data_IF_718848114216
#
_entry.id   IF_718848114216
#
_cell.length_a   1.000
_cell.length_b   1.000
_cell.length_c   1.000
_cell.angle_alpha   90.00
_cell.angle_beta   90.00
_cell.angle_gamma   90.00
#
_symmetry.space_group_name_H-M   'P 1'
#
loop_
_entity.id
_entity.type
_entity.pdbx_description
1 polymer ?
#
# COMPACT_ATOMS: atom_id res chain seq x y z
N UNK A 1 6.13 -16.35 7.21
CA UNK A 1 6.68 -15.38 6.67
C UNK A 1 5.44 -14.73 5.27
N UNK A 2 4.68 -13.98 5.38
CA UNK A 2 4.35 -13.47 4.15
C UNK A 2 4.60 -12.64 3.33
N UNK A 3 4.19 -12.21 2.32
CA UNK A 3 4.69 -10.98 1.36
C UNK A 3 4.06 -9.44 2.16
N UNK A 4 4.95 -8.88 2.42
CA UNK A 4 5.06 -7.63 3.72
C UNK A 4 4.71 -6.37 2.35
N UNK A 5 4.70 -5.18 2.88
CA UNK A 5 4.41 -4.06 2.32
C UNK A 5 5.68 -3.42 1.79
N UNK A 6 6.90 -3.78 2.62
CA UNK A 6 8.90 -3.63 2.38
C UNK A 6 8.49 -4.00 1.18
N UNK A 7 8.30 -5.79 1.06
CA UNK A 7 8.19 -6.77 -0.17
C UNK A 7 7.96 -5.90 -1.46
N UNK A 8 6.95 -5.41 -1.50
CA UNK A 8 6.20 -4.78 -2.59
C UNK A 8 7.18 -3.72 -3.09
N UNK A 9 7.41 -2.66 -1.89
CA UNK A 9 7.68 -1.29 -2.46
C UNK A 9 8.98 -1.60 -2.86
N UNK A 10 10.39 -2.49 -2.46
CA UNK A 10 11.21 -2.89 -2.97
C UNK A 10 11.43 -3.95 -4.17
N UNK A 11 10.31 -4.31 -4.43
CA UNK A 11 10.21 -5.08 -5.63
C UNK A 11 10.71 -4.69 -6.93
N UNK A 12 10.14 -3.26 -7.25
CA UNK A 12 10.08 -1.86 -7.98
C UNK A 12 9.84 -2.40 -9.38
N UNK A 13 8.38 -3.10 -9.26
CA UNK A 13 7.48 -3.15 -10.17
C UNK A 13 6.89 -2.55 -10.54
N UNK A 14 6.79 -1.43 -9.70
CA UNK A 14 5.56 -0.61 -10.10
C UNK A 14 6.71 0.83 -9.91
N UNK A 15 7.10 1.54 -11.03
CA UNK A 15 8.17 2.46 -10.50
C UNK A 15 7.51 4.12 -10.28
N UNK A 16 6.28 3.80 -10.51
CA UNK A 16 5.65 5.23 -9.58
C UNK A 16 4.94 5.16 -8.24
N UNK A 17 5.42 3.87 -7.73
CA UNK A 17 4.55 3.51 -6.72
C UNK A 17 5.44 4.14 -5.41
N UNK A 18 4.02 4.55 -4.54
CA UNK A 18 4.49 5.55 -3.51
C UNK A 18 4.06 5.52 -2.18
N UNK A 19 4.77 5.09 -1.01
CA UNK A 19 3.49 5.65 -0.18
C UNK A 19 2.98 7.15 0.43
N UNK A 20 1.50 6.72 0.51
CA UNK A 20 0.82 8.11 1.00
C UNK A 20 0.76 8.26 2.34
N UNK A 21 1.49 7.48 3.30
CA UNK A 21 2.02 7.81 4.38
C UNK A 21 3.00 7.54 5.07
N UNK A 22 3.31 7.61 6.59
CA UNK A 22 4.69 7.05 7.26
C UNK A 22 5.07 5.74 7.09
N UNK A 23 6.41 5.13 7.26
CA UNK A 23 6.66 4.15 7.58
C UNK A 23 6.31 2.95 8.48
N UNK A 24 5.50 3.44 8.96
CA UNK A 24 4.60 2.69 10.69
C UNK A 24 3.74 1.21 9.95
N UNK A 25 3.31 1.43 8.53
CA UNK A 25 2.48 0.48 8.10
C UNK A 25 4.03 -0.59 7.35
N UNK A 26 4.96 -0.68 7.07
CA UNK A 26 6.01 -1.20 6.20
C UNK A 26 6.78 -2.39 6.45
N UNK A 27 6.15 -2.96 7.73
CA UNK A 27 6.64 -4.30 8.12
C UNK A 27 4.87 -5.20 7.91
N UNK A 28 3.99 -4.88 7.85
CA UNK A 28 2.62 -5.35 7.62
C UNK A 28 3.00 -6.65 6.76
N UNK A 29 1.76 -7.44 7.09
CA UNK A 29 1.64 -8.57 5.86
C UNK A 29 0.54 -8.23 4.76
N UNK A 30 0.59 -8.45 3.84
CA UNK A 30 -0.12 -7.68 2.75
C UNK A 30 -1.54 -9.13 2.87
N UNK A 31 -2.69 -8.83 3.35
CA UNK A 31 -3.37 -10.27 3.47
C UNK A 31 -4.33 -10.43 1.90
N UNK A 32 -4.26 -9.10 1.17
CA UNK A 32 -5.19 -8.82 -0.43
C UNK A 32 -4.86 -7.64 -0.77
N UNK A 33 -5.26 -7.49 -1.65
CA UNK A 33 -4.89 -6.26 -2.21
C UNK A 33 -6.94 -5.95 -2.93
N UNK A 34 -6.89 -4.61 -2.68
CA UNK A 34 -8.33 -3.69 -3.20
C UNK A 34 -7.94 -2.78 -4.21
N UNK A 35 -8.19 -2.56 -4.86
CA UNK A 35 -8.48 -1.20 -6.05
C UNK A 35 -10.34 -0.52 -5.89
N UNK A 36 -9.49 0.89 -5.81
CA UNK A 36 -10.22 1.92 -5.54
C UNK A 36 -10.18 2.92 -6.07
N UNK A 37 -10.96 3.36 -6.85
CA UNK A 37 -11.40 4.40 -7.46
C UNK A 37 -10.97 5.73 -6.75
N UNK A 38 -10.54 6.82 -7.77
CA UNK A 38 -10.12 8.21 -6.80
C UNK A 38 -10.73 8.54 -5.71
N UNK A 39 -12.33 8.93 -6.47
CA UNK A 39 -12.93 9.04 -5.73
C UNK A 39 -13.61 8.61 -4.21
N UNK A 40 -13.19 7.56 -4.68
CA UNK A 40 -13.24 6.10 -3.22
C UNK A 40 -12.19 6.85 -2.36
N UNK A 41 -11.25 7.47 -2.76
CA UNK A 41 -9.92 7.34 -2.00
C UNK A 41 -9.99 8.67 -0.70
N UNK A 42 -10.73 9.50 -1.10
CA UNK A 42 -11.01 10.27 -0.15
C UNK A 42 -11.91 9.58 1.68
N UNK A 43 -12.35 8.79 0.98
CA UNK A 43 -13.40 7.98 1.88
C UNK A 43 -12.76 7.04 2.48
N UNK A 44 -11.59 6.61 1.94
CA UNK A 44 -11.20 5.57 2.90
C UNK A 44 -9.67 6.00 3.32
N UNK A 45 -9.30 6.96 2.94
CA UNK A 45 -8.59 8.13 3.85
C UNK A 45 -9.15 8.90 5.17
N UNK A 46 -9.67 9.54 4.85
CA UNK A 46 -10.59 10.29 5.62
C UNK A 46 -10.96 10.08 7.27
N UNK A 47 -11.63 8.48 7.02
CA UNK A 47 -11.69 7.47 8.31
C UNK A 47 -13.53 8.37 8.97
#
# INVERSE_FOLDING_TARGET
MGYTVKDLLESNNFSEMQLISDDSGIGREIKGVRIIEVPDMEKFLGG
#
